data_IF_860990755829
#
_entry.id   IF_860990755829
#
_cell.length_a   1.000
_cell.length_b   1.000
_cell.length_c   1.000
_cell.angle_alpha   90.00
_cell.angle_beta   90.00
_cell.angle_gamma   90.00
#
_symmetry.space_group_name_H-M   'P 1'
#
loop_
_entity.id
_entity.type
_entity.pdbx_description
1 polymer ?
#
# COMPACT_ATOMS: atom_id res chain seq x y z
N UNK A 1 -1.31 -4.35 -23.09
CA UNK A 1 -1.37 -4.41 -21.72
C UNK A 1 0.13 -4.76 -20.88
N UNK A 2 0.90 -3.78 -21.08
CA UNK A 2 2.26 -4.21 -20.24
C UNK A 2 2.38 -4.80 -19.22
N UNK A 3 3.26 -6.19 -18.75
CA UNK A 3 3.40 -6.93 -18.02
C UNK A 3 4.44 -6.02 -17.45
N UNK A 4 3.98 -5.58 -15.88
CA UNK A 4 4.99 -4.87 -14.78
C UNK A 4 4.74 -6.01 -13.71
N UNK A 5 6.41 -6.76 -13.75
CA UNK A 5 5.94 -7.74 -12.77
C UNK A 5 6.45 -7.28 -11.43
N UNK A 6 6.36 -6.38 -11.28
CA UNK A 6 6.54 -5.34 -9.70
C UNK A 6 4.92 -4.69 -9.37
N UNK A 7 3.68 -5.01 -10.41
CA UNK A 7 2.10 -4.84 -10.13
C UNK A 7 1.62 -5.61 -8.71
N UNK A 8 0.74 -4.91 -7.94
CA UNK A 8 0.17 -5.80 -7.11
C UNK A 8 -1.14 -6.61 -8.34
N UNK A 9 -1.07 -6.49 -9.33
CA UNK A 9 -1.98 -7.33 -10.19
C UNK A 9 -1.35 -8.39 -10.88
N UNK A 10 0.06 -8.06 -11.19
CA UNK A 10 0.75 -9.25 -11.45
C UNK A 10 1.14 -10.38 -10.35
N UNK A 11 1.54 -10.02 -8.89
CA UNK A 11 1.62 -10.58 -7.99
C UNK A 11 0.64 -11.05 -7.25
N UNK A 12 -1.11 -10.64 -7.34
CA UNK A 12 -1.86 -11.40 -7.49
C UNK A 12 -2.11 -12.70 -8.36
N UNK A 13 -1.53 -12.05 -9.64
CA UNK A 13 -1.87 -13.29 -10.77
C UNK A 13 -1.38 -14.45 -10.13
N UNK A 14 0.16 -14.29 -9.68
CA UNK A 14 1.21 -15.55 -9.45
C UNK A 14 0.67 -16.16 -8.35
N UNK A 15 -0.06 -15.39 -6.88
CA UNK A 15 0.05 -16.08 -5.93
C UNK A 15 -1.48 -16.93 -6.27
N UNK A 16 -2.36 -16.33 -6.88
CA UNK A 16 -3.73 -17.14 -7.51
C UNK A 16 -3.20 -18.45 -8.33
N UNK A 17 -2.27 -18.35 -8.97
CA UNK A 17 -1.67 -19.62 -10.09
C UNK A 17 -0.77 -20.40 -9.31
N UNK A 18 -0.05 -19.81 -8.08
CA UNK A 18 1.11 -20.98 -7.02
C UNK A 18 -0.18 -21.57 -6.06
N UNK A 19 -1.28 -20.59 -5.57
CA UNK A 19 -1.85 -22.11 -4.99
C UNK A 19 -3.14 -22.59 -5.70
N UNK A 20 -3.23 -22.25 -7.14
CA UNK A 20 -4.13 -23.59 -7.62
C UNK A 20 -3.46 -24.72 -8.43
N UNK A 21 -1.76 -24.24 -8.54
CA UNK A 21 -0.53 -25.56 -8.64
C UNK A 21 0.02 -26.19 -7.28
N UNK A 22 -0.49 -26.20 -5.85
CA UNK A 22 -0.28 -26.73 -5.23
C UNK A 22 0.71 -26.66 -4.93
N UNK A 23 1.70 -24.80 -4.76
CA UNK A 23 3.20 -24.67 -4.65
C UNK A 23 3.33 -25.04 -3.09
N UNK A 24 4.75 -25.23 -2.79
CA UNK A 24 5.10 -24.80 -1.16
C UNK A 24 4.59 -23.82 -0.55
N UNK A 25 4.52 -24.60 0.86
CA UNK A 25 4.11 -23.25 1.69
C UNK A 25 4.44 -21.90 2.23
N UNK A 26 6.30 -22.33 1.67
CA UNK A 26 7.07 -21.15 2.04
C UNK A 26 6.89 -20.17 0.62
N UNK A 27 6.82 -20.66 -0.69
CA UNK A 27 6.84 -20.23 -1.74
C UNK A 27 4.72 -19.21 -1.73
N UNK A 28 4.21 -20.26 -1.80
CA UNK A 28 3.35 -18.83 -0.94
C UNK A 28 2.70 -17.85 -0.14
N UNK A 29 3.73 -18.32 1.02
CA UNK A 29 3.52 -17.36 1.92
C UNK A 29 4.54 -16.10 1.81
N UNK A 30 5.34 -16.43 0.68
CA UNK A 30 6.09 -15.14 0.43
C UNK A 30 5.65 -14.41 -0.59
N UNK A 31 4.82 -14.90 -1.59
CA UNK A 31 4.09 -13.99 -2.73
C UNK A 31 2.78 -13.31 -1.89
N UNK A 32 2.08 -13.65 -1.15
CA UNK A 32 1.02 -13.31 -0.24
C UNK A 32 1.79 -12.08 0.76
N UNK A 33 3.57 -12.01 0.94
CA UNK A 33 3.98 -11.26 1.83
C UNK A 33 4.29 -9.98 0.37
N UNK A 34 4.71 -10.28 -0.62
CA UNK A 34 5.01 -9.59 -1.93
C UNK A 34 3.72 -8.72 -1.99
N UNK A 35 2.51 -9.49 -2.23
CA UNK A 35 1.65 -9.30 -2.99
C UNK A 35 0.49 -8.13 -2.10
N UNK A 36 0.99 -7.97 -0.43
CA UNK A 36 0.54 -7.31 0.64
C UNK A 36 1.13 -6.02 0.73
N UNK A 37 2.74 -5.94 0.24
CA UNK A 37 3.77 -4.71 0.37
C UNK A 37 3.44 -4.29 -1.12
N UNK A 38 2.86 -4.56 -2.33
CA UNK A 38 2.79 -3.82 -3.68
C UNK A 38 1.66 -2.87 -3.50
N UNK A 39 0.26 -3.80 -2.63
CA UNK A 39 -0.74 -3.22 -2.35
C UNK A 39 -1.12 -1.91 -1.72
N UNK A 40 0.11 -2.00 -0.63
CA UNK A 40 0.45 -0.78 0.32
C UNK A 40 1.19 0.04 -0.62
N UNK A 41 2.05 -0.07 -1.46
CA UNK A 41 2.55 0.70 -2.12
C UNK A 41 1.81 1.79 -3.05
N UNK A 42 0.87 0.60 -3.76
CA UNK A 42 0.23 1.54 -4.54
C UNK A 42 -1.31 1.89 -3.80
N UNK A 43 -1.59 2.03 -2.58
CA UNK A 43 -1.96 2.66 -1.51
C UNK A 43 -1.76 4.06 -1.61
N UNK A 44 -0.69 4.04 -0.50
CA UNK A 44 0.33 5.27 -0.88
C UNK A 44 0.38 5.97 -1.87
N UNK A 45 0.94 5.63 -2.56
CA UNK A 45 0.89 6.39 -3.73
C UNK A 45 -0.20 7.05 -4.71
N UNK A 46 -1.69 6.48 -4.41
CA UNK A 46 -2.69 6.98 -4.61
C UNK A 46 -3.56 8.10 -3.73
N UNK A 47 -2.53 7.39 -2.07
CA UNK A 47 -3.19 8.80 -0.95
C UNK A 47 -1.74 10.11 -1.41
N UNK A 48 -0.79 9.63 -1.84
CA UNK A 48 -0.02 11.02 -2.35
C UNK A 48 0.12 11.51 -3.17
N UNK A 49 -0.47 11.13 -4.26
CA UNK A 49 -0.95 11.76 -5.38
C UNK A 49 -2.21 12.55 -5.69
N UNK A 50 -2.92 12.35 -4.74
CA UNK A 50 -4.46 12.55 -4.29
C UNK A 50 -4.23 13.87 -3.25
N UNK A 51 -3.06 13.69 -2.42
CA UNK A 51 -2.95 14.65 -1.65
C UNK A 51 -2.65 16.02 -2.16
N UNK A 52 -3.18 17.08 -2.30
CA UNK A 52 -3.03 18.61 -2.45
C UNK A 52 -1.93 18.71 -1.57
N UNK A 53 -0.69 19.69 -1.56
CA UNK A 53 -0.05 20.21 -0.60
C UNK A 53 -0.30 20.97 0.20
N UNK A 54 -0.68 20.61 2.15
CA UNK A 54 -1.77 21.35 2.75
C UNK A 54 -2.26 22.56 3.05
N UNK A 55 -2.45 23.14 2.57
CA UNK A 55 -2.95 24.78 2.63
C UNK A 55 -2.59 25.42 3.98
N UNK A 56 -2.54 26.84 3.88
CA UNK A 56 -1.92 27.07 5.47
C UNK A 56 -2.87 27.27 6.50
N UNK A 57 -3.65 27.37 6.16
CA UNK A 57 -5.19 27.00 7.09
C UNK A 57 -5.33 25.45 7.82
N UNK A 58 -5.05 24.85 7.22
CA UNK A 58 -4.83 22.95 7.20
C UNK A 58 -4.00 23.10 8.32
N UNK A 59 -2.49 23.38 7.69
CA UNK A 59 -1.62 23.25 8.26
C UNK A 59 -1.61 23.95 9.94
N UNK A 60 -2.01 25.30 10.29
CA UNK A 60 -2.19 25.72 11.59
C UNK A 60 -3.34 24.40 12.02
N UNK A 61 -4.35 24.74 11.71
CA UNK A 61 -5.40 23.55 12.37
C UNK A 61 -4.88 22.39 12.84
N UNK A 62 -3.96 21.54 11.81
CA UNK A 62 -3.19 20.50 12.97
C UNK A 62 -2.12 20.61 13.90
N UNK A 63 -1.60 21.63 13.38
CA UNK A 63 -0.67 22.30 14.64
C UNK A 63 -1.41 22.41 15.71
N UNK A 64 -2.75 23.20 16.16
CA UNK A 64 -3.25 23.66 17.37
C UNK A 64 -3.59 22.22 18.28
N UNK A 65 -4.16 21.04 16.93
CA UNK A 65 -4.64 19.71 17.07
C UNK A 65 -3.52 19.24 18.20
N UNK A 66 -2.50 19.23 17.56
CA UNK A 66 -0.86 18.83 18.24
C UNK A 66 -0.53 19.18 19.48
N UNK A 67 -0.73 20.16 19.44
CA UNK A 67 -0.52 21.25 20.49
C UNK A 67 -0.84 21.42 21.39
N UNK A 68 -2.57 21.68 21.19
CA UNK A 68 -3.60 21.14 22.53
C UNK A 68 -3.28 20.12 23.30
N UNK A 69 -2.94 19.15 22.51
CA UNK A 69 -3.44 18.06 24.05
C UNK A 69 -3.86 16.73 22.90
N UNK A 70 -3.72 16.61 21.65
CA UNK A 70 -4.37 14.78 21.28
C UNK A 70 -3.33 14.17 21.54
N UNK A 71 -3.06 14.20 22.61
CA UNK A 71 -2.24 13.02 23.60
C UNK A 71 -2.57 13.24 24.83
N UNK A 72 -3.79 12.93 25.26
CA UNK A 72 -4.77 13.00 26.74
C UNK A 72 -5.39 11.67 26.47
#
# INVERSE_FOLDING_TARGET
MSYDPTSWKSERARLAHQVRMGAPKSEITEARRNYRALRLADHIEKWLAADPPLNDEQRTRIAELLTAGGAR
#
